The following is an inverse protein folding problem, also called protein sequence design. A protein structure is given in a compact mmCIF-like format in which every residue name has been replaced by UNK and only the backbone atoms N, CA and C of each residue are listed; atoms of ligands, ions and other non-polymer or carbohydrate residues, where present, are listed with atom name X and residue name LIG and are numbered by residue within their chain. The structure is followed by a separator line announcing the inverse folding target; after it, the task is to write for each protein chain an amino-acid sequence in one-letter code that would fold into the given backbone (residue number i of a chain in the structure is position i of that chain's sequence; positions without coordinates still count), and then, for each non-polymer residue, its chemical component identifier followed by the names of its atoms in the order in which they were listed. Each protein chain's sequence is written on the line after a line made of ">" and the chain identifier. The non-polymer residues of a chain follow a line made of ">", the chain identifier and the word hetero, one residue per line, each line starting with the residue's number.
data_IF_113136199911
#
_entry.id   IF_113136199911
#
_cell.length_a   1.000
_cell.length_b   1.000
_cell.length_c   1.000
_cell.angle_alpha   90.00
_cell.angle_beta   90.00
_cell.angle_gamma   90.00
#
_symmetry.space_group_name_H-M   'P 1'
#
loop_
_entity.id
_entity.type
_entity.pdbx_description
1 polymer ?
#
# COMPACT_ATOMS: atom_id res chain seq x y z
N UNK A 1 -4.06 30.66 5.45
CA UNK A 1 -3.72 30.97 6.90
C UNK A 1 -2.63 30.72 6.68
N UNK A 2 -1.91 31.43 7.85
CA UNK A 2 -0.55 31.28 8.17
C UNK A 2 -0.36 29.68 9.37
N UNK A 3 0.66 28.94 8.06
CA UNK A 3 0.81 27.56 8.88
C UNK A 3 2.23 27.85 9.75
N UNK A 4 1.99 27.50 10.85
CA UNK A 4 3.33 27.22 11.66
C UNK A 4 3.88 26.19 11.88
N UNK A 5 5.24 25.65 11.44
CA UNK A 5 5.55 24.74 11.31
C UNK A 5 6.94 24.62 12.31
N UNK A 6 6.31 23.45 13.07
CA UNK A 6 6.64 23.00 14.45
C UNK A 6 8.16 21.62 13.99
N UNK A 7 9.13 22.06 14.55
CA UNK A 7 10.58 21.35 14.22
C UNK A 7 11.35 20.23 15.55
N UNK A 8 11.06 19.22 15.88
CA UNK A 8 12.07 18.86 17.02
C UNK A 8 12.02 16.92 17.16
N UNK A 9 12.15 16.95 18.18
CA UNK A 9 11.60 15.96 19.07
C UNK A 9 10.54 15.39 19.26
N UNK A 10 9.56 14.63 18.64
CA UNK A 10 8.44 13.97 18.96
C UNK A 10 7.91 14.05 20.38
N UNK A 11 8.36 13.53 20.83
CA UNK A 11 8.41 13.12 22.88
C UNK A 11 8.23 14.56 23.14
N UNK A 12 9.33 15.88 22.91
CA UNK A 12 9.66 16.92 23.69
C UNK A 12 8.21 18.02 22.93
N UNK A 13 8.01 18.03 21.97
CA UNK A 13 6.98 18.44 20.84
C UNK A 13 5.30 18.03 21.31
N UNK A 14 5.46 16.54 21.94
CA UNK A 14 4.15 16.08 22.78
C UNK A 14 4.27 16.44 23.93
N UNK A 15 5.18 16.71 24.82
CA UNK A 15 5.60 16.99 26.08
C UNK A 15 4.74 18.30 26.16
N UNK A 16 5.88 19.38 25.05
CA UNK A 16 4.97 20.70 25.30
C UNK A 16 3.87 21.49 24.61
N UNK A 17 3.17 20.20 24.56
CA UNK A 17 1.59 20.62 24.01
C UNK A 17 0.53 20.63 24.94
N UNK A 18 1.29 19.68 26.09
CA UNK A 18 0.42 19.48 27.60
C UNK A 18 -0.48 18.81 27.31
N UNK A 19 -1.22 18.20 28.44
CA UNK A 19 -2.26 18.06 28.25
C UNK A 19 -3.61 18.65 27.02
N UNK A 20 -3.78 18.46 25.57
CA UNK A 20 -4.49 18.17 24.87
C UNK A 20 -6.10 17.50 25.53
N UNK A 21 -6.86 18.70 26.09
CA UNK A 21 -8.28 18.14 26.59
C UNK A 21 -8.79 18.10 24.94
N UNK A 22 -8.90 17.17 24.23
CA UNK A 22 -9.57 16.48 23.08
C UNK A 22 -11.06 16.22 23.15
N UNK A 23 -11.58 17.31 23.20
CA UNK A 23 -12.78 17.36 23.54
C UNK A 23 -13.56 16.82 21.74
N UNK A 24 -13.10 16.08 21.40
CA UNK A 24 -13.61 15.47 20.13
C UNK A 24 -14.55 14.19 20.84
N UNK A 25 -15.64 14.13 19.54
CA UNK A 25 -16.66 12.73 19.39
C UNK A 25 -15.90 11.98 19.20
N UNK A 26 -15.17 11.09 19.96
CA UNK A 26 -14.38 9.98 19.16
C UNK A 26 -15.56 8.70 19.15
N UNK A 27 -16.48 8.71 20.19
CA UNK A 27 -18.02 7.93 19.82
C UNK A 27 -18.31 8.01 18.01
N UNK A 28 -18.29 9.22 17.62
CA UNK A 28 -18.77 9.51 16.54
C UNK A 28 -17.74 9.18 15.62
N UNK A 29 -16.89 9.47 15.41
CA UNK A 29 -15.51 8.75 14.99
C UNK A 29 -15.46 7.09 14.47
N UNK A 30 -15.67 6.61 15.53
CA UNK A 30 -15.50 5.32 15.73
C UNK A 30 -17.10 4.60 14.85
N UNK A 31 -18.20 5.29 15.26
CA UNK A 31 -19.51 4.99 14.54
C UNK A 31 -19.53 4.83 13.09
N UNK A 32 -18.51 6.07 12.19
CA UNK A 32 -18.50 6.43 11.06
C UNK A 32 -17.35 5.36 10.67
N UNK A 33 -16.58 5.31 11.43
CA UNK A 33 -15.69 4.25 10.57
C UNK A 33 -16.03 2.74 10.87
N UNK A 34 -16.42 2.38 11.34
CA UNK A 34 -17.44 1.51 12.00
C UNK A 34 -18.50 1.11 10.42
N UNK A 35 -19.60 1.74 10.53
CA UNK A 35 -20.37 2.13 9.20
C UNK A 35 -19.45 1.94 7.66
N UNK A 36 -18.10 2.72 7.56
CA UNK A 36 -17.48 2.78 6.58
C UNK A 36 -16.60 1.12 6.43
N UNK A 37 -16.53 0.65 7.26
CA UNK A 37 -16.01 -0.83 7.08
C UNK A 37 -16.87 -1.28 6.47
N UNK A 38 -18.07 -1.81 7.00
CA UNK A 38 -19.53 -2.72 6.57
C UNK A 38 -19.88 -2.20 4.78
N UNK A 39 -19.67 -0.81 4.72
CA UNK A 39 -20.01 -0.44 3.50
C UNK A 39 -18.60 -1.05 2.26
N UNK A 40 -17.67 -0.96 3.18
CA UNK A 40 -16.44 -1.88 1.98
C UNK A 40 -16.81 -2.93 1.89
N UNK A 41 -16.67 -3.66 2.88
CA UNK A 41 -17.02 -4.93 2.94
C UNK A 41 -18.73 -5.56 1.66
N UNK A 42 -19.20 -4.60 1.84
CA UNK A 42 -20.38 -4.48 0.85
C UNK A 42 -19.91 -4.61 -0.37
N UNK A 43 -19.40 -3.20 -0.63
CA UNK A 43 -18.25 -3.27 -2.31
C UNK A 43 -17.55 -4.02 -2.81
N UNK A 44 -17.05 -4.98 -1.61
CA UNK A 44 -15.80 -5.95 -2.03
C UNK A 44 -16.98 -7.30 -2.50
N UNK A 45 -17.93 -7.59 -1.71
CA UNK A 45 -19.10 -8.78 -2.20
C UNK A 45 -19.76 -8.36 -3.70
N UNK A 46 -20.25 -6.90 -3.88
CA UNK A 46 -20.65 -6.62 -5.41
C UNK A 46 -19.81 -6.56 -6.21
N UNK A 47 -18.78 -6.39 -6.20
CA UNK A 47 -18.29 -5.30 -7.08
C UNK A 47 -16.41 -6.75 -7.30
N UNK A 48 -16.35 -7.91 -7.08
CA UNK A 48 -15.58 -9.12 -7.15
C UNK A 48 -14.04 -9.03 -8.00
N UNK A 49 -14.55 -8.47 -9.14
CA UNK A 49 -13.17 -8.15 -10.01
C UNK A 49 -12.84 -6.82 -9.68
N UNK A 50 -13.26 -6.28 -9.13
CA UNK A 50 -12.39 -4.73 -8.78
C UNK A 50 -11.25 -5.03 -8.04
N UNK A 51 -10.19 -3.54 -8.43
CA UNK A 51 -8.97 -3.79 -7.72
C UNK A 51 -9.10 -3.73 -6.73
N UNK A 52 -9.85 -3.15 -5.90
CA UNK A 52 -9.89 -3.30 -4.54
C UNK A 52 -9.95 -4.64 -3.65
N UNK A 53 -10.96 -5.68 -4.41
CA UNK A 53 -11.50 -6.84 -4.65
C UNK A 53 -10.20 -7.56 -4.42
N UNK A 54 -9.31 -7.15 -5.40
CA UNK A 54 -8.04 -8.60 -5.93
C UNK A 54 -7.06 -7.72 -5.08
N UNK A 55 -6.85 -6.81 -4.61
CA UNK A 55 -5.83 -7.10 -3.45
C UNK A 55 -6.19 -7.33 -1.75
N UNK A 56 -7.86 -7.54 -1.62
CA UNK A 56 -8.54 -7.74 -0.72
C UNK A 56 -7.87 -9.16 -0.88
N UNK A 57 -7.87 -10.15 -1.94
CA UNK A 57 -7.92 -11.64 -2.31
C UNK A 57 -6.41 -11.85 -2.30
N UNK A 58 -5.71 -10.98 -2.70
CA UNK A 58 -4.12 -11.18 -2.67
C UNK A 58 -3.69 -11.24 -1.57
N UNK A 59 -3.81 -10.12 -0.39
CA UNK A 59 -3.39 -10.61 1.26
C UNK A 59 -3.71 -11.13 1.54
N UNK A 60 -4.64 -12.16 1.13
CA UNK A 60 -4.73 -13.26 1.90
C UNK A 60 -4.44 -14.55 1.80
N UNK A 61 -3.58 -14.34 0.61
CA UNK A 61 -2.36 -15.75 0.35
C UNK A 61 -0.81 -15.46 1.20
N UNK A 62 -0.56 -14.35 1.43
CA UNK A 62 0.18 -14.14 2.48
C UNK A 62 0.19 -14.48 3.61
N UNK A 63 1.60 -15.17 4.53
CA UNK A 63 1.34 -16.02 5.76
C UNK A 63 2.30 -15.15 6.55
N UNK A 64 2.48 -15.14 8.11
CA UNK A 64 3.28 -14.72 8.93
C UNK A 64 5.18 -14.89 8.39
N UNK A 65 6.08 -14.13 8.37
CA UNK A 65 7.45 -14.42 8.04
C UNK A 65 7.47 -14.26 6.35
N UNK A 66 6.53 -13.72 5.88
CA UNK A 66 6.36 -13.02 4.26
C UNK A 66 6.68 -12.01 3.81
N UNK A 67 7.49 -11.37 3.39
CA UNK A 67 7.93 -10.19 2.93
C UNK A 67 7.00 -9.70 2.35
N UNK A 68 6.24 -8.51 1.70
CA UNK A 68 5.29 -7.71 1.24
C UNK A 68 6.07 -6.74 0.79
N UNK A 69 5.84 -6.40 -0.73
CA UNK A 69 6.41 -4.90 -1.38
C UNK A 69 5.39 -4.53 -2.06
N UNK A 70 4.79 -3.60 -1.91
CA UNK A 70 3.68 -2.81 -2.77
C UNK A 70 4.44 -1.56 -3.09
N UNK A 71 4.23 -1.76 -4.52
CA UNK A 71 4.35 -0.48 -5.31
C UNK A 71 3.61 0.52 -5.30
N UNK A 72 4.23 1.66 -6.15
CA UNK A 72 3.84 3.22 -5.95
C UNK A 72 2.16 2.98 -6.24
N UNK A 73 1.37 4.33 -6.52
CA UNK A 73 0.23 4.53 -7.49
C UNK A 73 -1.01 3.78 -6.20
N UNK A 74 -1.68 3.36 -6.69
CA UNK A 74 -2.88 2.52 -6.36
C UNK A 74 -2.32 1.29 -5.64
N UNK A 75 -1.73 0.30 -5.92
CA UNK A 75 -1.83 -0.51 -5.21
C UNK A 75 -1.39 -0.68 -3.38
N UNK A 76 -0.28 0.11 -3.07
CA UNK A 76 -0.16 1.26 -1.55
C UNK A 76 -1.35 1.79 -1.26
N UNK A 77 -2.30 2.04 -1.51
CA UNK A 77 -3.25 2.98 -0.87
C UNK A 77 -4.68 1.73 -0.79
N UNK A 78 -4.62 0.57 -1.86
CA UNK A 78 -5.56 -0.09 -1.80
C UNK A 78 -4.89 -1.32 -0.86
N UNK A 79 -4.12 -1.58 -0.44
CA UNK A 79 -3.57 -2.36 0.58
C UNK A 79 -3.46 -1.84 1.71
N UNK A 80 -3.55 -0.74 2.14
CA UNK A 80 -3.43 0.51 3.46
C UNK A 80 -5.12 0.29 3.38
N UNK A 81 -6.24 0.25 2.68
CA UNK A 81 -7.70 0.33 3.07
C UNK A 81 -8.09 -1.16 2.72
N UNK A 82 -7.78 -2.02 2.27
CA UNK A 82 -8.47 -3.26 1.93
C UNK A 82 -7.78 -4.22 2.01
N UNK A 83 -6.69 -4.20 2.36
CA UNK A 83 -5.70 -5.88 2.68
C UNK A 83 -6.19 -6.37 3.89
N UNK A 84 -6.50 -7.87 4.03
CA UNK A 84 -6.89 -8.87 5.00
C UNK A 84 -5.62 -9.10 5.84
N UNK A 85 -4.60 -9.04 6.63
CA UNK A 85 -3.60 -9.65 6.66
C UNK A 85 -2.88 -9.45 8.20
N UNK A 86 -3.04 -10.58 8.82
CA UNK A 86 -2.18 -10.37 9.89
C UNK A 86 -0.72 -10.39 9.91
N UNK A 87 0.17 -9.88 8.49
CA UNK A 87 1.10 -9.58 8.84
C UNK A 87 1.83 -8.34 9.32
N UNK A 88 2.75 -8.53 9.99
CA UNK A 88 3.70 -7.51 11.03
C UNK A 88 3.74 -6.28 9.93
N UNK A 89 3.23 -5.20 9.86
CA UNK A 89 3.74 -3.66 9.54
C UNK A 89 5.14 -3.80 8.75
N UNK A 90 6.26 -3.99 9.61
CA UNK A 90 7.60 -4.58 9.96
C UNK A 90 7.84 -5.39 8.40
N UNK A 91 7.11 -6.35 8.36
CA UNK A 91 7.64 -7.01 6.94
C UNK A 91 6.81 -6.24 5.28
N UNK A 92 6.30 -5.30 5.56
CA UNK A 92 5.83 -4.64 4.32
C UNK A 92 6.25 -3.48 4.20
N UNK A 93 7.03 -3.44 2.57
CA UNK A 93 8.07 -2.01 2.76
C UNK A 93 7.13 -1.51 1.19
N UNK A 94 7.36 -0.23 0.77
CA UNK A 94 7.38 0.21 -0.12
C UNK A 94 8.30 0.99 -0.20
N UNK A 95 8.50 1.76 -1.13
CA UNK A 95 9.40 3.24 -2.02
C UNK A 95 7.91 4.09 -1.24
N UNK A 96 8.67 4.75 -0.60
CA UNK A 96 7.74 6.13 -0.10
C UNK A 96 9.23 7.07 0.31
N UNK A 97 8.56 8.54 -0.27
CA UNK A 97 9.26 9.52 -0.62
C UNK A 97 9.88 9.78 -1.88
N UNK A 98 10.05 8.82 -2.39
CA UNK A 98 10.10 8.76 -4.08
C UNK A 98 9.09 8.39 -4.92
N UNK A 99 8.17 8.96 -5.39
CA UNK A 99 7.20 8.82 -5.86
C UNK A 99 7.08 8.01 -7.36
N UNK A 100 7.91 8.04 -7.98
CA UNK A 100 7.79 7.67 -9.17
C UNK A 100 7.60 5.69 -9.01
N UNK A 101 6.88 5.16 -10.74
CA UNK A 101 6.92 4.24 -10.93
C UNK A 101 7.60 3.10 -10.99
N UNK A 102 8.83 3.68 -11.81
CA UNK A 102 10.84 3.32 -11.79
C UNK A 102 11.22 2.57 -10.85
N UNK A 103 11.84 1.35 -11.21
CA UNK A 103 12.85 0.73 -9.94
C UNK A 103 11.68 -0.20 -9.29
N UNK A 104 10.34 -0.56 -9.23
CA UNK A 104 9.60 -0.80 -8.40
C UNK A 104 9.89 -2.24 -8.38
N UNK A 105 10.38 -3.15 -9.66
CA UNK A 105 10.37 -4.26 -9.51
C UNK A 105 11.62 -4.63 -8.85
N UNK A 106 12.89 -3.42 -9.29
CA UNK A 106 14.00 -4.24 -8.63
C UNK A 106 14.36 -3.85 -7.06
N UNK A 107 13.39 -3.04 -6.79
CA UNK A 107 13.27 -2.52 -5.13
C UNK A 107 12.55 -3.63 -4.80
N UNK A 108 11.55 -4.50 -5.22
CA UNK A 108 10.68 -5.85 -4.79
C UNK A 108 12.06 -7.04 -4.96
N UNK A 109 12.32 -7.17 -5.87
CA UNK A 109 14.07 -8.12 -5.57
C UNK A 109 15.19 -7.66 -4.77
N UNK A 110 15.61 -6.55 -4.59
CA UNK A 110 16.42 -6.62 -3.25
C UNK A 110 15.56 -6.49 -1.89
N UNK A 111 14.37 -6.65 -2.22
CA UNK A 111 13.81 -6.46 -0.90
C UNK A 111 13.88 -8.14 -0.68
N UNK A 112 13.66 -8.93 -1.27
CA UNK A 112 12.86 -10.44 -1.59
C UNK A 112 14.80 -11.30 -2.05
N UNK A 113 15.77 -10.37 -1.63
CA UNK A 113 17.08 -11.20 -1.72
C UNK A 113 17.38 -12.21 -0.40
N UNK A 114 16.81 -11.20 1.05
CA UNK A 114 17.05 -11.76 2.09
C UNK A 114 15.24 -12.55 2.40
N UNK A 115 14.86 -12.98 1.65
CA UNK A 115 13.13 -13.59 2.09
C UNK A 115 13.15 -15.07 1.59
N UNK A 116 12.75 -15.90 2.14
CA UNK A 116 12.24 -17.35 2.16
C UNK A 116 11.22 -17.05 0.91
N UNK A 117 10.33 -16.22 1.19
CA UNK A 117 8.71 -16.08 0.40
C UNK A 117 8.52 -14.69 0.61
N UNK A 118 8.29 -14.06 -0.82
CA UNK A 118 8.31 -12.59 -1.13
C UNK A 118 6.85 -12.42 -1.73
N UNK A 119 6.27 -11.24 -1.70
CA UNK A 119 5.06 -11.11 -2.78
C UNK A 119 5.03 -9.63 -3.21
N UNK A 120 5.20 -8.96 -4.41
CA UNK A 120 4.98 -7.89 -4.54
C UNK A 120 3.41 -7.76 -5.28
N UNK A 121 3.33 -6.40 -5.27
CA UNK A 121 1.74 -6.02 -5.77
C UNK A 121 2.54 -4.78 -6.37
N UNK A 122 2.03 -4.60 -7.78
CA UNK A 122 2.34 -3.87 -8.50
C UNK A 122 0.81 -3.20 -9.67
N UNK A 123 1.08 -2.08 -9.93
CA UNK A 123 0.62 -1.83 -11.42
C UNK A 123 0.91 -1.84 -12.42
N UNK A 124 0.01 -2.01 -13.80
CA UNK A 124 0.44 -2.63 -14.94
C UNK A 124 1.82 -1.40 -15.83
N UNK A 125 1.40 -0.49 -15.84
CA UNK A 125 2.39 0.52 -15.81
C UNK A 125 3.61 0.57 -15.24
N UNK A 126 3.53 0.51 -13.68
CA UNK A 126 4.55 -0.13 -12.49
C UNK A 126 5.93 -1.15 -13.19
N UNK A 127 5.23 -2.50 -13.69
CA UNK A 127 5.86 -3.46 -14.30
C UNK A 127 6.26 -3.34 -15.10
N UNK A 128 5.90 -2.95 -16.43
CA UNK A 128 6.25 -1.97 -17.77
C UNK A 128 7.63 -1.51 -17.98
N UNK A 129 7.33 -0.46 -16.66
CA UNK A 129 8.45 0.64 -16.43
C UNK A 129 9.41 -0.15 -15.86
N UNK A 130 10.04 -1.20 -15.32
CA UNK A 130 10.88 -2.10 -14.54
C UNK A 130 10.81 -3.50 -15.25
N UNK A 131 10.11 -3.63 -16.05
CA UNK A 131 10.69 -5.07 -16.78
C UNK A 131 11.75 -5.59 -16.56
N UNK A 132 12.86 -5.13 -17.02
CA UNK A 132 13.77 -5.45 -17.52
C UNK A 132 14.50 -6.02 -16.19
N UNK A 133 13.89 -5.33 -14.64
CA UNK A 133 14.88 -6.20 -13.80
C UNK A 133 14.76 -7.68 -13.42
N UNK A 134 13.62 -7.96 -14.13
CA UNK A 134 13.36 -9.51 -14.19
C UNK A 134 14.32 -10.04 -14.98
N UNK A 135 15.51 -9.59 -15.53
CA UNK A 135 16.70 -10.08 -15.70
C UNK A 135 18.05 -10.83 -14.36
N UNK A 136 17.54 -9.98 -13.15
CA UNK A 136 18.36 -10.09 -12.33
C UNK A 136 18.05 -11.63 -11.25
N UNK A 137 16.50 -12.24 -11.56
CA UNK A 137 16.32 -13.23 -11.09
C UNK A 137 17.59 -14.54 -11.22
N UNK A 138 18.02 -14.98 -11.73
CA UNK A 138 19.35 -15.65 -11.80
C UNK A 138 20.25 -15.53 -11.00
N UNK A 139 20.50 -14.36 -10.60
CA UNK A 139 21.54 -13.60 -9.32
C UNK A 139 21.30 -14.10 -8.21
N UNK A 140 19.64 -14.19 -7.58
CA UNK A 140 19.31 -14.40 -6.59
C UNK A 140 19.27 -15.88 -6.25
N UNK A 141 19.41 -15.57 -4.72
CA UNK A 141 18.93 -16.86 -3.78
C UNK A 141 17.81 -17.61 -4.43
N UNK A 142 17.91 -18.94 -3.66
CA UNK A 142 16.33 -19.73 -4.41
C UNK A 142 15.63 -19.29 -2.96
N UNK A 143 14.20 -18.82 -3.34
CA UNK A 143 13.35 -18.06 -2.57
C UNK A 143 12.10 -18.41 -3.59
N UNK A 144 10.64 -18.55 -2.87
CA UNK A 144 9.59 -17.96 -3.66
C UNK A 144 9.34 -16.51 -3.61
N UNK A 145 9.43 -15.94 -5.18
CA UNK A 145 9.10 -14.33 -5.75
C UNK A 145 7.43 -14.55 -6.38
N UNK A 146 6.97 -13.92 -5.59
CA UNK A 146 5.33 -13.95 -6.68
C UNK A 146 5.50 -11.95 -7.33
N UNK A 147 5.18 -11.85 -8.55
CA UNK A 147 5.07 -10.37 -8.55
C UNK A 147 3.77 -10.52 -9.10
N UNK A 148 2.34 -10.30 -8.20
CA UNK A 148 1.31 -9.52 -8.21
C UNK A 148 1.25 -7.96 -9.63
N UNK A 149 0.72 -7.95 -10.71
CA UNK A 149 0.34 -6.95 -11.35
C UNK A 149 -1.65 -6.37 -11.39
N UNK A 150 -1.80 -5.50 -11.31
CA UNK A 150 -2.97 -5.32 -11.13
C UNK A 150 -3.27 -4.23 -12.83
N UNK A 151 -3.50 -5.14 -13.67
CA UNK A 151 -3.88 -4.40 -15.05
C UNK A 151 -5.35 -3.82 -14.92
N UNK A 152 -4.94 -2.43 -15.08
CA UNK A 152 -6.48 -1.53 -15.31
C UNK A 152 -6.63 -1.09 -16.78
N UNK A 153 -5.75 -0.99 -17.48
CA UNK A 153 -5.46 -0.61 -18.98
C UNK A 153 -4.35 0.53 -18.80
N UNK A 154 -3.58 1.06 -17.51
CA UNK A 154 -2.96 2.44 -17.40
C UNK A 154 -3.47 3.23 -16.79
N UNK A 155 -2.58 4.08 -16.24
CA UNK A 155 -3.24 5.51 -15.42
C UNK A 155 -4.57 5.44 -15.04
N UNK A 156 -5.10 4.17 -14.30
CA UNK A 156 -6.28 4.65 -13.07
C UNK A 156 -6.73 5.09 -12.14
N UNK A 157 -5.37 6.21 -11.60
CA UNK A 157 -5.44 6.71 -10.73
C UNK A 157 -5.85 8.23 -11.13
N UNK A 158 -5.62 8.70 -12.37
CA UNK A 158 -6.21 9.76 -12.94
C UNK A 158 -7.26 10.00 -13.37
N UNK A 159 -8.46 8.66 -13.16
CA UNK A 159 -9.80 8.95 -13.43
C UNK A 159 -10.23 9.74 -12.51
N UNK A 160 -9.96 9.78 -11.21
CA UNK A 160 -10.74 10.26 -9.85
C UNK A 160 -10.03 11.71 -9.80
N UNK A 161 -9.00 12.31 -10.76
CA UNK A 161 -9.13 13.57 -10.68
C UNK A 161 -9.98 14.33 -11.16
N UNK A 162 -10.38 15.62 -10.74
CA UNK A 162 -11.55 16.89 -11.68
C UNK A 162 -10.85 16.99 -12.99
N UNK A 163 -11.76 17.19 -14.65
CA UNK A 163 -11.38 17.16 -15.60
C UNK A 163 -10.46 15.86 -15.87
N UNK A 164 -10.77 14.48 -15.48
CA UNK A 164 -10.27 13.69 -16.48
C UNK A 164 -11.41 13.24 -17.68
N UNK A 165 -12.67 13.38 -17.44
CA UNK A 165 -13.62 13.61 -18.15
C UNK A 165 -13.21 14.20 -19.87
N UNK A 166 -12.16 13.94 -20.38
CA UNK A 166 -11.49 14.65 -21.98
C UNK A 166 -11.66 13.94 -23.00
#
# INVERSE_FOLDING_TARGET
>A
RPSTVVTGNLEAILHALGDIDTVGDVNGLRSMNKRRKALMEELLITCPESEQAMVRSFSCFAADGDCIYLGNSMPVRYWNSFAQTAIPTENVRANRGANGIDGQISGFLGVSARCSRSWALVGDLTAMYDSNALALLPQLDRGTRVLGVINNGGGGIFRALPGADG
#
